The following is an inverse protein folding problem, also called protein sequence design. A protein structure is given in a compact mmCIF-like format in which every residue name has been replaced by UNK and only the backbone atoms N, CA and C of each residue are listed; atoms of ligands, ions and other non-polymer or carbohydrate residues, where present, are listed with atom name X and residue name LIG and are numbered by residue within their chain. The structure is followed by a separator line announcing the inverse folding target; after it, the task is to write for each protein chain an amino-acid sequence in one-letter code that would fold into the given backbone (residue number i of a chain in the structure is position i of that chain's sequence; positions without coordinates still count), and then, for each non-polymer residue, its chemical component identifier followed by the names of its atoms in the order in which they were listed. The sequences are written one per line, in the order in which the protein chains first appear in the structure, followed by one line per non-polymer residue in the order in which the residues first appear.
data_IF_932587390516
#
_entry.id   IF_932587390516
#
_cell.length_a   1.000
_cell.length_b   1.000
_cell.length_c   1.000
_cell.angle_alpha   90.00
_cell.angle_beta   90.00
_cell.angle_gamma   90.00
#
_symmetry.space_group_name_H-M   'P 1'
#
loop_
_entity.id
_entity.type
_entity.pdbx_description
1 polymer ?
#
# COMPACT_ATOMS: atom_id res chain seq x y z
N UNK A 1 10.84 0.59 9.53
CA UNK A 1 11.69 0.46 9.46
C UNK A 1 12.20 -1.05 9.04
N UNK A 2 13.55 -1.41 9.45
CA UNK A 2 14.50 -2.39 9.37
C UNK A 2 14.66 -3.09 7.53
N UNK A 3 14.35 -2.27 6.29
CA UNK A 3 15.45 -2.69 5.65
C UNK A 3 16.25 -1.14 5.18
N UNK A 4 17.27 -1.36 4.87
CA UNK A 4 17.99 -0.33 5.02
C UNK A 4 17.77 -0.22 3.58
N UNK A 5 17.58 1.47 3.63
CA UNK A 5 17.59 2.82 2.26
C UNK A 5 19.03 2.94 1.65
N UNK A 6 20.16 2.52 2.97
CA UNK A 6 21.71 2.80 3.04
C UNK A 6 22.69 2.01 3.57
N UNK A 7 24.05 1.61 3.49
CA UNK A 7 24.57 0.13 4.20
C UNK A 7 24.99 1.34 5.74
N UNK A 8 24.26 -0.21 5.97
CA UNK A 8 24.86 0.56 7.61
C UNK A 8 24.96 -1.10 8.19
N UNK A 9 25.55 -0.84 9.62
CA UNK A 9 26.14 -2.36 10.67
C UNK A 9 25.32 -3.50 10.53
N UNK A 10 24.51 -2.63 10.27
CA UNK A 10 22.92 -3.84 10.80
C UNK A 10 22.00 -4.22 9.70
N UNK A 11 22.66 -4.79 8.52
CA UNK A 11 21.74 -4.91 7.47
C UNK A 11 20.33 -4.55 7.31
N UNK A 12 20.08 -5.79 6.25
CA UNK A 12 18.64 -5.44 5.66
C UNK A 12 17.68 -6.55 6.71
N UNK A 13 17.45 -6.90 7.99
CA UNK A 13 16.94 -7.40 8.68
C UNK A 13 15.91 -7.00 9.57
N UNK A 14 14.89 -7.54 10.07
CA UNK A 14 13.85 -7.10 11.16
C UNK A 14 14.13 -7.99 12.47
N UNK A 15 15.37 -7.89 12.80
CA UNK A 15 16.09 -8.48 14.10
C UNK A 15 15.22 -7.32 14.75
N UNK A 16 15.21 -7.73 16.24
CA UNK A 16 14.87 -6.71 17.36
C UNK A 16 16.45 -5.53 17.31
N UNK A 17 17.67 -5.94 17.42
CA UNK A 17 18.71 -4.53 17.02
C UNK A 17 18.21 -3.82 16.16
N UNK A 18 17.99 -4.05 15.05
CA UNK A 18 17.52 -3.26 13.96
C UNK A 18 16.34 -2.55 13.84
N UNK A 19 15.56 -2.96 14.31
CA UNK A 19 14.01 -2.39 15.03
C UNK A 19 14.42 -1.37 15.73
N UNK A 20 14.88 -1.39 16.54
CA UNK A 20 14.77 -0.74 18.18
C UNK A 20 15.77 0.64 17.57
N UNK A 21 17.28 0.18 16.96
CA UNK A 21 18.22 1.21 16.57
C UNK A 21 17.54 1.77 15.11
N UNK A 22 16.73 1.16 14.38
CA UNK A 22 16.51 2.52 12.99
C UNK A 22 14.97 3.23 13.36
N UNK A 23 14.50 3.48 14.71
CA UNK A 23 13.24 3.90 15.25
C UNK A 23 14.59 4.95 16.02
N UNK A 24 15.42 5.06 16.78
CA UNK A 24 16.01 6.07 17.32
C UNK A 24 16.77 7.07 16.41
N UNK A 25 17.08 6.32 15.60
CA UNK A 25 18.26 6.91 14.17
C UNK A 25 17.01 7.98 13.88
N UNK A 26 15.64 7.56 13.45
CA UNK A 26 14.54 8.14 12.85
C UNK A 26 13.73 9.42 13.42
N UNK A 27 13.55 9.22 15.12
CA UNK A 27 13.26 9.82 15.98
C UNK A 27 13.95 11.17 16.16
N UNK A 28 15.73 10.89 16.29
CA UNK A 28 16.56 11.61 16.36
C UNK A 28 16.55 12.81 14.92
N UNK A 29 16.49 11.80 13.92
CA UNK A 29 16.48 12.88 12.88
C UNK A 29 15.07 13.93 12.16
N UNK A 30 14.34 13.31 12.83
CA UNK A 30 12.54 13.50 12.96
C UNK A 30 12.75 15.20 13.90
N UNK A 31 13.43 14.81 14.94
CA UNK A 31 13.63 15.69 16.07
C UNK A 31 12.05 15.62 17.41
N UNK A 32 11.98 14.29 17.58
CA UNK A 32 10.62 13.77 17.66
C UNK A 32 10.69 12.76 18.95
N UNK A 33 9.99 12.85 20.14
CA UNK A 33 10.28 11.80 20.96
C UNK A 33 9.60 10.60 20.91
N UNK A 34 8.37 10.36 19.87
CA UNK A 34 7.47 9.13 19.66
C UNK A 34 7.10 9.48 18.08
N UNK A 35 6.63 8.02 17.51
CA UNK A 35 5.77 8.49 16.23
C UNK A 35 4.37 7.48 17.03
N UNK A 36 3.24 7.72 15.80
CA UNK A 36 2.22 7.28 16.15
C UNK A 36 2.49 5.88 15.65
N UNK A 37 2.59 5.63 14.37
CA UNK A 37 2.85 4.31 14.28
C UNK A 37 4.25 4.22 13.56
N UNK A 38 4.53 2.82 14.46
CA UNK A 38 5.71 2.63 13.66
C UNK A 38 5.71 1.39 13.09
N UNK A 39 6.03 1.01 11.69
CA UNK A 39 6.10 -0.17 10.84
C UNK A 39 7.46 -0.67 10.92
N UNK A 40 7.10 -2.16 10.73
CA UNK A 40 8.04 -3.18 10.34
C UNK A 40 7.99 -3.18 8.91
N UNK A 41 9.08 -2.75 8.06
CA UNK A 41 8.83 -2.01 6.35
C UNK A 41 8.77 -3.17 5.19
N UNK A 42 9.17 -5.03 5.72
CA UNK A 42 8.83 -5.88 4.95
C UNK A 42 9.46 -7.02 6.28
N UNK A 43 8.46 -8.41 5.46
CA UNK A 43 8.82 -9.50 5.87
C UNK A 43 10.35 -9.80 6.08
N UNK A 44 11.25 -10.56 7.07
CA UNK A 44 12.37 -10.84 7.01
C UNK A 44 12.56 -12.24 7.15
N UNK A 45 12.85 -13.17 6.32
CA UNK A 45 12.64 -14.88 6.21
C UNK A 45 13.76 -15.29 7.10
N UNK A 46 14.59 -14.18 7.62
CA UNK A 46 15.86 -14.96 8.37
C UNK A 46 15.67 -14.11 10.02
N UNK A 47 14.56 -13.73 10.37
CA UNK A 47 13.82 -13.48 11.89
C UNK A 47 12.77 -13.92 11.61
N UNK A 48 12.60 -14.45 13.01
CA UNK A 48 11.65 -15.21 13.40
C UNK A 48 10.16 -14.17 13.32
N UNK A 49 8.56 -14.53 13.08
CA UNK A 49 8.16 -13.81 13.50
C UNK A 49 7.87 -13.09 15.01
N UNK A 50 7.88 -14.27 15.84
CA UNK A 50 7.89 -14.20 16.89
C UNK A 50 8.53 -12.62 17.25
N UNK A 51 10.33 -12.91 17.24
CA UNK A 51 11.24 -11.91 17.75
C UNK A 51 10.80 -10.66 17.16
N UNK A 52 10.61 -10.73 15.97
CA UNK A 52 9.91 -9.46 15.28
C UNK A 52 8.77 -8.67 15.99
N UNK A 53 7.77 -9.02 16.50
CA UNK A 53 6.48 -9.23 17.30
C UNK A 53 7.04 -8.84 18.56
N UNK A 54 7.76 -9.39 19.38
CA UNK A 54 8.47 -9.14 20.54
C UNK A 54 9.49 -7.40 20.38
N UNK A 55 10.10 -7.28 19.06
CA UNK A 55 10.76 -5.86 19.11
C UNK A 55 9.86 -4.88 19.13
N UNK A 56 8.72 -5.26 18.43
CA UNK A 56 7.58 -4.01 17.90
C UNK A 56 7.11 -3.41 19.33
N UNK A 57 6.91 -4.86 19.99
CA UNK A 57 5.95 -4.90 21.78
C UNK A 57 7.26 -3.85 22.30
N UNK A 58 8.06 -4.40 22.66
CA UNK A 58 9.02 -3.49 23.10
C UNK A 58 9.38 -1.93 23.09
N UNK A 59 9.38 -1.81 21.95
CA UNK A 59 8.95 -0.29 21.01
C UNK A 59 8.06 0.10 21.95
N UNK A 60 6.34 -0.13 21.63
CA UNK A 60 5.32 0.63 22.42
C UNK A 60 5.84 0.71 23.45
N UNK A 61 5.78 -0.43 24.40
CA UNK A 61 6.44 -0.26 25.63
C UNK A 61 7.26 0.51 25.96
N UNK A 62 8.37 1.09 25.20
CA UNK A 62 9.17 2.03 25.75
C UNK A 62 8.55 3.56 25.30
N UNK A 63 7.14 3.19 24.81
CA UNK A 63 6.48 4.64 24.73
C UNK A 63 6.99 5.41 23.35
N UNK A 64 8.33 4.67 22.64
CA UNK A 64 8.29 5.39 20.80
C UNK A 64 7.58 5.49 20.41
N UNK A 65 6.68 4.72 19.73
CA UNK A 65 5.17 4.00 19.55
C UNK A 65 4.37 3.70 19.81
N UNK A 66 2.63 4.55 19.60
CA UNK A 66 1.92 4.43 20.18
C UNK A 66 1.39 3.04 19.66
N UNK A 67 1.10 2.78 18.34
CA UNK A 67 0.94 1.67 17.45
C UNK A 67 1.87 1.10 16.82
N UNK A 68 1.54 -0.32 16.01
CA UNK A 68 2.59 -1.02 15.51
C UNK A 68 1.56 -0.94 13.89
N UNK A 69 2.68 -0.87 12.91
CA UNK A 69 2.04 -1.06 11.52
C UNK A 69 3.12 -2.57 10.59
N UNK A 70 2.91 -3.10 9.90
CA UNK A 70 3.53 -4.28 9.43
C UNK A 70 3.56 -3.85 8.02
N UNK A 71 4.67 -4.02 6.84
CA UNK A 71 4.24 -3.53 5.47
C UNK A 71 4.54 -4.81 4.81
N UNK A 72 4.42 -4.55 3.60
CA UNK A 72 4.56 -6.42 2.63
C UNK A 72 4.77 -7.46 2.82
N UNK A 73 3.63 -7.72 3.96
CA UNK A 73 3.14 -9.40 4.47
C UNK A 73 2.10 -9.45 3.84
N UNK A 74 2.25 -10.74 3.55
CA UNK A 74 1.16 -11.59 2.65
C UNK A 74 -0.06 -12.28 3.61
N UNK A 75 -1.19 -12.94 3.61
CA UNK A 75 -1.75 -12.90 4.06
C UNK A 75 -1.53 -14.17 5.28
N UNK A 76 -0.89 -15.40 4.97
CA UNK A 76 -0.30 -15.95 5.99
C UNK A 76 0.38 -15.66 6.79
N UNK A 77 1.86 -15.21 6.65
CA UNK A 77 2.22 -13.96 7.21
C UNK A 77 1.46 -13.00 8.31
N UNK A 78 0.63 -11.80 7.56
CA UNK A 78 -0.22 -11.13 8.89
C UNK A 78 -0.56 -12.00 9.73
N UNK A 79 -1.90 -13.12 9.24
CA UNK A 79 -2.54 -14.10 10.18
C UNK A 79 -1.65 -14.61 11.29
N UNK A 80 -0.22 -14.73 11.08
CA UNK A 80 0.77 -15.58 11.74
C UNK A 80 1.16 -14.54 13.16
N UNK A 81 1.47 -13.14 12.31
CA UNK A 81 2.17 -12.08 13.48
C UNK A 81 0.96 -11.65 14.21
N UNK A 82 -0.24 -11.38 13.92
CA UNK A 82 -1.62 -11.26 14.46
C UNK A 82 -1.62 -11.83 15.94
N UNK A 83 -1.57 -13.35 15.69
CA UNK A 83 -1.45 -14.24 17.05
C UNK A 83 -0.12 -13.99 17.97
N UNK A 84 0.64 -13.69 17.58
CA UNK A 84 2.15 -13.00 18.88
C UNK A 84 1.34 -11.52 19.32
N UNK A 85 0.80 -10.70 18.49
CA UNK A 85 0.39 -8.98 18.66
C UNK A 85 -0.73 -9.50 19.69
N UNK A 86 -1.42 -10.48 19.33
CA UNK A 86 -2.79 -11.13 20.56
C UNK A 86 -2.24 -11.44 21.74
N UNK A 87 -1.32 -12.35 21.67
CA UNK A 87 -0.87 -12.64 23.06
C UNK A 87 0.01 -11.76 23.15
N UNK A 88 0.31 -10.98 23.06
CA UNK A 88 1.92 -9.81 23.40
C UNK A 88 0.71 -8.52 24.29
N UNK A 89 -0.42 -8.60 23.64
CA UNK A 89 -0.98 -7.51 23.84
C UNK A 89 -0.44 -6.07 22.95
N UNK A 90 0.39 -6.13 22.00
CA UNK A 90 0.41 -4.71 21.39
C UNK A 90 -0.41 -4.38 20.44
N UNK A 91 -0.73 -3.22 20.45
CA UNK A 91 -1.78 -2.34 19.42
C UNK A 91 -0.96 -2.67 18.01
N UNK A 92 -1.75 -3.71 16.98
CA UNK A 92 -1.15 -3.30 15.98
C UNK A 92 -2.41 -3.18 14.93
N UNK A 93 -2.32 -2.18 14.10
CA UNK A 93 -3.33 -1.62 13.73
C UNK A 93 -3.70 -2.06 11.81
N UNK A 94 -2.58 -1.87 11.18
CA UNK A 94 -2.64 -1.82 9.80
C UNK A 94 -1.20 -3.00 8.71
N UNK A 95 -1.71 -3.03 7.89
CA UNK A 95 -0.78 -3.62 7.03
C UNK A 95 -0.62 -2.55 5.79
N UNK A 96 0.55 -2.12 5.30
CA UNK A 96 0.60 -1.09 4.27
C UNK A 96 1.24 -1.76 3.17
N UNK A 97 0.16 -2.13 2.07
CA UNK A 97 1.08 -2.77 1.05
C UNK A 97 0.39 -2.22 -0.47
N UNK A 98 1.08 -2.96 -1.61
CA UNK A 98 0.87 -2.07 -2.90
C UNK A 98 -0.19 -2.93 -3.27
N UNK A 99 -1.34 -1.53 -3.79
CA UNK A 99 -2.44 -2.26 -4.55
C UNK A 99 -2.89 -1.03 -4.81
N UNK A 100 -4.02 -1.33 -6.05
CA UNK A 100 -4.33 -0.65 -6.93
C UNK A 100 -5.28 -1.71 -8.24
N UNK A 101 -5.74 -1.07 -8.86
CA UNK A 101 -6.56 -1.33 -9.88
C UNK A 101 -6.05 -2.54 -11.12
N UNK A 102 -4.50 -2.32 -11.30
CA UNK A 102 -3.32 -3.06 -12.19
C UNK A 102 -2.86 -3.74 -11.74
N UNK A 103 -2.83 -3.47 -10.09
CA UNK A 103 -1.62 -4.62 -9.38
C UNK A 103 -2.94 -5.38 -8.11
N UNK A 104 -3.50 -6.25 -8.18
CA UNK A 104 -4.20 -6.96 -7.30
C UNK A 104 -4.25 -8.38 -6.43
N UNK A 105 -2.82 -7.98 -6.46
CA UNK A 105 -2.57 -9.81 -5.83
C UNK A 105 -2.51 -9.92 -4.16
N UNK A 106 -3.15 -8.75 -3.43
CA UNK A 106 -3.51 -8.75 -2.17
C UNK A 106 -4.79 -9.95 -2.12
N UNK A 107 -5.67 -9.04 -2.94
CA UNK A 107 -6.99 -10.13 -3.13
C UNK A 107 -6.72 -11.27 -3.58
N UNK A 108 -5.88 -11.92 -4.57
CA UNK A 108 -5.76 -13.39 -4.59
C UNK A 108 -5.18 -14.25 -3.71
N UNK A 109 -4.43 -13.68 -2.98
CA UNK A 109 -3.94 -13.98 -1.68
C UNK A 109 -4.38 -14.17 -0.24
N UNK A 110 -5.45 -13.41 -0.41
CA UNK A 110 -6.43 -13.26 0.68
C UNK A 110 -5.85 -12.18 1.74
N UNK A 111 -5.52 -11.41 1.61
CA UNK A 111 -5.13 -10.37 2.66
C UNK A 111 -6.36 -9.23 3.18
N UNK A 112 -6.66 -8.89 2.36
CA UNK A 112 -7.73 -8.04 2.64
C UNK A 112 -8.92 -8.38 3.52
N UNK A 113 -9.11 -9.81 3.15
CA UNK A 113 -10.17 -11.19 3.84
C UNK A 113 -9.50 -11.18 5.67
N UNK A 114 -8.54 -11.90 5.37
CA UNK A 114 -7.49 -11.50 6.52
C UNK A 114 -7.40 -10.43 7.58
N UNK A 115 -7.16 -9.31 7.17
CA UNK A 115 -7.54 -7.80 7.86
C UNK A 115 -8.78 -8.07 8.37
N UNK A 116 -9.58 -7.72 7.64
CA UNK A 116 -11.12 -7.91 7.52
C UNK A 116 -11.40 -8.37 8.98
N UNK A 117 -11.31 -10.19 8.77
CA UNK A 117 -11.54 -10.73 9.19
C UNK A 117 -10.98 -10.55 11.12
N UNK A 118 -9.93 -10.09 11.41
CA UNK A 118 -9.09 -9.67 12.56
C UNK A 118 -9.44 -7.92 12.70
N UNK A 119 -10.18 -7.38 11.96
CA UNK A 119 -10.66 -5.83 12.25
C UNK A 119 -9.16 -5.04 12.49
N UNK A 120 -8.74 -5.47 11.60
CA UNK A 120 -7.41 -4.46 10.82
C UNK A 120 -7.39 -4.33 9.52
N UNK A 121 -6.90 -2.89 9.25
CA UNK A 121 -6.94 -2.23 8.30
C UNK A 121 -5.64 -2.72 6.73
N UNK A 122 -6.15 -1.88 5.85
CA UNK A 122 -4.90 -2.18 4.74
C UNK A 122 -4.45 -0.22 4.53
N UNK A 123 -3.46 0.04 4.53
CA UNK A 123 -2.74 1.60 3.59
C UNK A 123 -2.71 0.96 2.41
N UNK A 124 -3.03 1.35 1.23
CA UNK A 124 -2.63 0.98 -0.12
C UNK A 124 -1.62 1.98 -0.58
N UNK A 125 -0.15 1.67 -0.56
CA UNK A 125 0.77 2.47 -1.91
C UNK A 125 0.65 2.30 -2.82
N UNK A 126 1.37 2.72 -4.08
CA UNK A 126 1.64 2.54 -5.23
C UNK A 126 0.20 2.95 -5.99
N UNK A 127 -1.24 3.56 -4.93
CA UNK A 127 -2.59 3.64 -5.90
C UNK A 127 -2.51 3.79 -7.16
N UNK A 128 -1.79 4.90 -7.93
CA UNK A 128 -2.22 5.41 -9.42
C UNK A 128 -0.72 4.60 -10.27
N UNK A 129 -0.75 3.50 -9.80
CA UNK A 129 0.37 2.72 -10.68
C UNK A 129 1.55 3.50 -11.03
N UNK A 130 2.33 4.26 -10.14
CA UNK A 130 3.43 4.77 -10.64
C UNK A 130 3.07 6.19 -11.72
N UNK A 131 1.81 6.51 -11.97
CA UNK A 131 0.79 7.08 -12.45
C UNK A 131 0.59 6.84 -13.74
N UNK A 132 0.45 5.49 -14.63
CA UNK A 132 -0.32 4.80 -15.28
C UNK A 132 -1.74 5.17 -15.53
N UNK A 133 -2.30 4.71 -13.74
CA UNK A 133 -3.63 5.40 -13.58
C UNK A 133 -3.83 6.87 -13.25
N UNK A 134 -3.07 7.57 -14.34
CA UNK A 134 -3.66 9.23 -14.45
C UNK A 134 -3.69 9.21 -16.23
N UNK A 135 -4.52 10.76 -16.23
CA UNK A 135 -4.77 11.15 -18.08
C UNK A 135 -3.13 11.31 -18.86
N UNK A 136 -2.27 10.79 -18.25
CA UNK A 136 -0.87 11.44 -18.81
C UNK A 136 -0.51 10.13 -19.94
N UNK A 137 -1.51 9.06 -20.03
CA UNK A 137 -0.92 7.98 -20.95
C UNK A 137 -2.23 7.90 -22.21
N UNK A 138 -3.34 8.36 -21.90
CA UNK A 138 -4.39 8.26 -22.32
C UNK A 138 -4.52 8.41 -24.22
N UNK A 139 -3.49 9.42 -24.25
CA UNK A 139 -3.07 9.39 -25.97
C UNK A 139 -1.91 8.94 -26.44
N UNK A 140 -1.20 8.11 -25.51
CA UNK A 140 -0.36 6.74 -25.86
C UNK A 140 0.64 6.53 -24.73
N UNK A 141 1.82 5.83 -25.53
CA UNK A 141 2.89 5.68 -24.41
C UNK A 141 3.81 5.30 -25.27
N UNK A 142 5.19 6.24 -25.29
CA UNK A 142 6.43 6.66 -25.85
C UNK A 142 7.18 4.91 -25.27
N UNK A 143 8.35 5.10 -26.43
CA UNK A 143 9.20 3.61 -25.71
C UNK A 143 10.07 4.38 -25.32
N UNK A 144 10.36 5.67 -24.94
CA UNK A 144 11.11 6.16 -23.87
C UNK A 144 10.16 5.83 -22.19
N UNK A 145 8.89 5.75 -22.27
CA UNK A 145 8.56 5.51 -20.49
C UNK A 145 8.96 3.99 -20.49
N UNK A 146 9.73 4.25 -19.38
CA UNK A 146 10.39 2.77 -18.39
C UNK A 146 9.02 2.19 -17.54
N UNK A 147 8.85 1.02 -17.83
CA UNK A 147 7.90 0.42 -17.04
C UNK A 147 9.01 -0.09 -16.01
N UNK A 148 7.82 0.12 -14.55
CA UNK A 148 8.28 -0.78 -13.40
C UNK A 148 8.03 -2.43 -13.62
N UNK A 149 9.27 -3.34 -12.38
CA UNK A 149 8.63 -4.17 -12.06
C UNK A 149 6.77 -4.19 -11.91
N UNK A 150 6.66 -3.47 -11.23
CA UNK A 150 5.04 -3.84 -10.24
C UNK A 150 3.92 -3.08 -11.50
N UNK A 151 4.34 -3.61 -12.73
CA UNK A 151 3.29 -3.21 -13.60
C UNK A 151 3.61 -4.45 -14.63
N UNK A 152 3.27 -5.84 -14.57
CA UNK A 152 2.84 -6.68 -14.25
C UNK A 152 2.50 -6.94 -16.35
N UNK A 153 1.44 -6.63 -15.75
CA UNK A 153 0.17 -6.43 -17.20
C UNK A 153 1.11 -6.02 -17.94
N UNK A 154 1.71 -4.54 -18.08
CA UNK A 154 2.43 -4.08 -19.62
C UNK A 154 3.48 -5.26 -19.67
N UNK A 155 4.17 -5.90 -19.20
CA UNK A 155 5.58 -6.51 -19.25
C UNK A 155 4.45 -7.89 -19.81
N UNK A 156 3.19 -8.11 -19.97
CA UNK A 156 2.45 -9.39 -20.30
C UNK A 156 2.00 -9.02 -21.45
N UNK A 157 1.45 -7.77 -21.77
CA UNK A 157 0.52 -7.57 -22.86
C UNK A 157 0.95 -5.89 -23.58
N UNK A 158 2.02 -5.53 -23.51
CA UNK A 158 2.20 -4.29 -23.83
C UNK A 158 1.43 -3.06 -23.72
N UNK A 159 2.69 -2.34 -23.96
CA UNK A 159 2.04 -0.74 -24.01
C UNK A 159 0.75 -0.40 -24.77
N UNK A 160 0.82 -0.58 -25.67
CA UNK A 160 -0.98 -0.64 -26.73
C UNK A 160 -2.45 -1.12 -25.64
N UNK A 161 -2.20 -2.34 -25.47
CA UNK A 161 -2.94 -2.80 -24.46
C UNK A 161 -3.20 -2.07 -23.51
N UNK A 162 -1.63 -1.72 -22.74
CA UNK A 162 -2.51 -1.26 -21.50
C UNK A 162 -3.37 0.41 -21.65
N UNK A 163 -2.68 1.22 -22.57
CA UNK A 163 -3.19 2.39 -23.02
C UNK A 163 -4.95 2.41 -23.84
N UNK A 164 -5.09 0.95 -24.19
CA UNK A 164 -6.35 0.85 -24.90
C UNK A 164 -7.23 0.62 -23.59
N UNK A 165 -6.72 -0.26 -22.22
CA UNK A 165 -7.08 -0.53 -20.77
C UNK A 165 -7.78 0.77 -20.09
N UNK A 166 -6.61 1.66 -20.20
CA UNK A 166 -6.76 3.10 -19.28
C UNK A 166 -7.86 3.81 -20.21
N UNK A 167 -7.81 3.89 -21.36
CA UNK A 167 -9.06 4.50 -22.42
C UNK A 167 -10.24 3.98 -21.66
N UNK A 168 -10.71 2.97 -21.67
CA UNK A 168 -12.14 1.94 -21.24
C UNK A 168 -12.19 2.39 -19.79
N UNK A 169 -11.08 2.35 -18.89
CA UNK A 169 -11.25 2.58 -17.25
C UNK A 169 -11.66 4.42 -17.35
N UNK A 170 -11.09 5.23 -18.13
CA UNK A 170 -11.43 6.35 -17.94
C UNK A 170 -12.76 6.96 -18.45
N UNK A 171 -13.23 6.38 -19.31
CA UNK A 171 -14.96 6.35 -19.94
C UNK A 171 -15.53 5.89 -18.53
N UNK A 172 -15.33 5.25 -17.90
CA UNK A 172 -16.34 4.44 -16.63
C UNK A 172 -15.85 6.12 -15.77
N UNK A 173 -14.38 6.23 -15.87
CA UNK A 173 -14.36 7.73 -14.50
C UNK A 173 -15.25 8.99 -15.04
N UNK A 174 -14.85 9.31 -16.45
CA UNK A 174 -16.00 10.36 -17.31
C UNK A 174 -17.60 10.25 -16.81
N UNK A 175 -18.09 8.88 -17.05
CA UNK A 175 -19.44 8.73 -16.47
C UNK A 175 -20.05 9.07 -14.92
N UNK A 176 -19.08 8.85 -14.22
CA UNK A 176 -18.79 9.43 -12.68
C UNK A 176 -18.76 10.99 -12.44
N UNK A 177 -18.31 11.45 -13.53
CA UNK A 177 -17.84 13.05 -13.43
C UNK A 177 -16.15 12.98 -12.33
N UNK A 178 -15.44 11.46 -12.65
CA UNK A 178 -14.04 12.02 -12.37
C UNK A 178 -13.12 12.06 -13.50
N UNK A 179 -12.08 12.20 -13.27
CA UNK A 179 -10.79 11.59 -13.96
C UNK A 179 -10.41 10.52 -13.44
N UNK A 180 -9.19 9.52 -14.45
CA UNK A 180 -8.63 8.43 -14.17
C UNK A 180 -8.39 8.08 -12.82
N UNK A 181 -7.57 9.34 -12.45
CA UNK A 181 -6.79 9.28 -11.11
C UNK A 181 -8.03 9.44 -9.59
N UNK A 182 -8.95 10.37 -10.21
CA UNK A 182 -9.90 10.52 -9.09
C UNK A 182 -10.51 8.87 -8.87
N UNK A 183 -11.40 8.66 -10.06
CA UNK A 183 -11.64 7.09 -9.80
C UNK A 183 -10.96 5.80 -9.49
N UNK A 184 -9.27 6.07 -9.37
CA UNK A 184 -8.46 5.26 -9.27
C UNK A 184 -8.59 4.81 -7.75
N UNK A 185 -8.30 6.34 -6.91
CA UNK A 185 -8.03 6.46 -6.02
C UNK A 185 -9.71 6.28 -5.06
N UNK A 186 -10.79 6.70 -5.13
CA UNK A 186 -12.06 5.86 -5.07
C UNK A 186 -12.52 4.77 -5.06
N UNK A 187 -11.86 3.77 -6.25
CA UNK A 187 -12.01 2.92 -6.59
C UNK A 187 -11.43 1.78 -4.66
N UNK A 188 -10.15 2.33 -4.69
CA UNK A 188 -9.39 1.60 -3.43
C UNK A 188 -10.10 2.05 -1.86
N UNK A 189 -10.81 3.23 -1.69
CA UNK A 189 -11.34 3.58 -0.94
C UNK A 189 -12.92 3.12 -0.55
N UNK A 190 -13.37 2.45 -1.86
CA UNK A 190 -14.62 1.68 -1.44
C UNK A 190 -14.66 0.75 -0.98
N UNK A 191 -13.49 0.24 -0.79
CA UNK A 191 -13.33 -1.36 0.49
C UNK A 191 -12.87 -0.64 1.46
N UNK A 192 -13.90 -0.89 2.89
CA UNK A 192 -13.97 -0.68 4.16
C UNK A 192 -12.75 -1.07 4.84
N UNK A 193 -11.76 -1.94 4.46
CA UNK A 193 -10.65 -2.23 4.75
C UNK A 193 -9.36 -1.82 4.35
N UNK A 194 -9.78 -0.89 3.27
CA UNK A 194 -8.62 0.27 3.14
C UNK A 194 -8.93 1.34 3.78
N UNK A 195 -8.19 1.71 4.81
CA UNK A 195 -8.28 3.48 5.41
C UNK A 195 -7.85 4.33 4.82
N UNK A 196 -6.94 4.25 4.18
CA UNK A 196 -5.82 5.04 3.26
C UNK A 196 -4.95 4.71 2.08
N UNK A 197 -5.21 6.02 1.63
CA UNK A 197 -3.99 5.50 0.47
C UNK A 197 -3.10 6.62 0.42
N UNK A 198 -1.53 5.96 0.45
CA UNK A 198 -0.30 7.11 0.00
C UNK A 198 -0.19 7.24 -1.28
N UNK A 199 0.00 8.59 -1.37
CA UNK A 199 -0.01 9.32 -2.84
C UNK A 199 0.97 10.02 -2.70
N UNK A 200 2.14 10.20 -3.89
CA UNK A 200 2.73 11.29 -4.24
C UNK A 200 2.29 12.20 -4.85
N UNK A 201 2.85 13.54 -4.87
CA UNK A 201 2.15 14.53 -5.71
C UNK A 201 3.46 15.52 -5.54
N UNK A 202 4.08 16.18 -7.26
CA UNK A 202 4.81 17.31 -7.59
C UNK A 202 4.55 18.15 -7.40
N UNK A 203 3.26 18.37 -7.41
CA UNK A 203 2.80 19.75 -7.85
C UNK A 203 1.40 19.77 -6.23
N UNK A 204 0.97 20.88 -6.20
CA UNK A 204 -0.33 21.20 -5.03
C UNK A 204 -1.43 21.03 -6.01
N UNK A 205 -1.75 21.06 -6.81
CA UNK A 205 -2.43 21.21 -7.25
C UNK A 205 -2.94 19.89 -7.43
N UNK A 206 -2.25 18.67 -8.10
CA UNK A 206 -1.90 16.95 -7.87
C UNK A 206 -2.91 16.69 -7.26
N UNK A 207 -2.36 17.18 -5.75
CA UNK A 207 -2.72 16.77 -4.31
C UNK A 207 -4.18 17.18 -3.93
N UNK A 208 -4.60 18.84 -4.55
CA UNK A 208 -5.94 19.28 -4.54
C UNK A 208 -6.95 18.70 -5.54
N UNK A 209 -6.32 17.85 -6.43
CA UNK A 209 -7.01 16.96 -7.39
C UNK A 209 -7.52 15.88 -6.87
N UNK A 210 -6.33 14.99 -6.79
CA UNK A 210 -6.55 13.85 -6.02
C UNK A 210 -7.85 13.46 -4.77
N UNK A 211 -7.48 14.93 -3.93
CA UNK A 211 -8.36 14.67 -2.77
C UNK A 211 -9.88 15.40 -3.14
N UNK A 212 -10.46 15.48 -4.53
CA UNK A 212 -11.75 15.12 -5.27
C UNK A 212 -12.07 13.89 -5.45
N UNK A 213 -11.37 12.60 -5.07
CA UNK A 213 -12.01 11.42 -5.41
C UNK A 213 -12.29 11.12 -4.13
N UNK A 214 -12.45 12.05 -2.75
CA UNK A 214 -13.75 11.77 -2.06
C UNK A 214 -15.28 12.42 -2.08
N UNK A 215 -15.21 12.85 -2.78
CA UNK A 215 -16.51 13.82 -3.52
C UNK A 215 -17.35 12.11 -3.93
N UNK A 216 -16.66 11.49 -4.05
CA UNK A 216 -17.70 10.08 -5.25
C UNK A 216 -17.02 8.60 -5.11
N UNK A 217 -17.42 8.12 -3.38
CA UNK A 217 -16.85 6.68 -3.35
C UNK A 217 -17.28 5.51 -3.70
N UNK A 218 -18.74 6.16 -3.75
CA UNK A 218 -19.50 4.73 -4.19
C UNK A 218 -19.63 4.01 -5.54
N UNK A 219 -19.41 3.09 -5.70
CA UNK A 219 -19.24 2.20 -7.08
C UNK A 219 -20.72 1.13 -7.13
N UNK A 220 -21.27 1.49 -8.05
CA UNK A 220 -22.27 0.20 -8.27
C UNK A 220 -21.91 -1.21 -8.95
N UNK A 221 -22.44 -2.00 -8.36
CA UNK A 221 -22.13 -3.38 -8.64
C UNK A 221 -21.62 -3.66 -10.38
N UNK A 222 -22.64 -2.64 -11.15
CA UNK A 222 -22.15 -2.67 -12.67
C UNK A 222 -20.83 -1.94 -13.31
N UNK A 223 -20.27 -1.28 -12.54
CA UNK A 223 -19.27 -0.26 -12.57
C UNK A 223 -17.66 -1.39 -12.23
N UNK A 224 -18.33 -1.57 -11.06
CA UNK A 224 -17.13 -2.67 -10.58
C UNK A 224 -17.01 -3.74 -11.32
N UNK A 225 -17.86 -4.50 -11.90
CA UNK A 225 -17.91 -5.76 -12.77
C UNK A 225 -17.09 -5.19 -14.08
N UNK A 226 -17.95 -3.73 -14.61
CA UNK A 226 -16.67 -3.21 -15.49
C UNK A 226 -15.77 -3.48 -15.62
N UNK A 227 -15.40 -2.33 -14.50
CA UNK A 227 -13.66 -2.37 -14.16
C UNK A 227 -12.98 -3.58 -14.10
N UNK A 228 -13.58 -4.96 -13.35
CA UNK A 228 -12.88 -6.24 -13.16
C UNK A 228 -13.07 -6.59 -14.55
N UNK A 229 -13.61 -6.77 -15.65
CA UNK A 229 -13.44 -7.27 -16.73
C UNK A 229 -12.29 -6.91 -17.72
N UNK A 230 -12.56 -4.99 -17.44
CA UNK A 230 -11.43 -4.25 -18.06
C UNK A 230 -9.75 -4.85 -17.55
N UNK A 231 -9.86 -5.09 -16.38
CA UNK A 231 -8.60 -5.38 -15.85
C UNK A 231 -7.66 -6.56 -16.18
N UNK A 232 -9.01 -7.55 -15.24
CA UNK A 232 -8.39 -8.94 -15.32
C UNK A 232 -8.78 -9.86 -16.68
N UNK A 233 -8.84 -9.14 -17.66
CA UNK A 233 -9.04 -9.73 -19.62
C UNK A 233 -7.54 -9.07 -20.26
#
# INVERSE_FOLDING_TARGET
AGFNMWPGPYGNFSSKKTLVNALDGSLKRMGLDYVDIYYSHRFDPNTSLEETAEALDEIVRSGKALYIGISNYNAAQTAEIIKYFKELHTPFVVNQASYNMLNRGIEEDGLLDTLSQNNKALVAYGPLAEGLLTDKYLDGMGDDVKIHWSNEFVIKHGKDELVKKLNELNDIAKNRNQNLAQMSLAWLLHDPTVVSVVTGASKINHLEDNLKALNNLDFTSDELAQIDKIVKE
#
